data_IF_374169101898
#
_entry.id   IF_374169101898
#
_cell.length_a   1.000
_cell.length_b   1.000
_cell.length_c   1.000
_cell.angle_alpha   90.00
_cell.angle_beta   90.00
_cell.angle_gamma   90.00
#
_symmetry.space_group_name_H-M   'P 1'
#
loop_
_entity.id
_entity.type
_entity.pdbx_description
1 polymer ?
#
# COMPACT_ATOMS: atom_id res chain seq x y z
N UNK A 1 5.89 -19.55 8.14
CA UNK A 1 6.88 -18.22 7.50
C UNK A 1 6.86 -18.67 5.92
N UNK A 2 7.01 -19.97 5.57
CA UNK A 2 7.35 -20.16 3.75
C UNK A 2 6.38 -18.93 3.33
N UNK A 3 4.64 -18.87 3.00
CA UNK A 3 4.12 -18.44 2.74
C UNK A 3 4.54 -17.25 2.69
N UNK A 4 4.90 -16.65 3.50
CA UNK A 4 5.52 -15.10 3.99
C UNK A 4 6.29 -14.98 3.11
N UNK A 5 7.63 -15.76 2.88
CA UNK A 5 8.90 -16.26 2.19
C UNK A 5 8.69 -15.75 0.74
N UNK A 6 7.46 -16.27 0.23
CA UNK A 6 7.09 -16.90 -1.35
C UNK A 6 6.37 -15.03 -2.10
N UNK A 7 5.40 -14.51 -0.70
CA UNK A 7 4.96 -13.24 -0.78
C UNK A 7 5.73 -11.99 -0.89
N UNK A 8 6.76 -12.43 -0.46
CA UNK A 8 8.29 -11.12 -0.74
C UNK A 8 9.25 -11.49 -1.44
N UNK A 9 9.26 -12.43 -2.60
CA UNK A 9 10.72 -12.71 -3.54
C UNK A 9 9.80 -11.13 -4.30
N UNK A 10 10.96 -11.11 -5.26
CA UNK A 10 10.71 -9.80 -6.27
C UNK A 10 9.75 -10.21 -7.13
N UNK A 11 9.72 -11.97 -7.80
CA UNK A 11 9.23 -12.23 -8.69
C UNK A 11 7.12 -12.05 -8.20
N UNK A 12 7.30 -12.66 -7.39
CA UNK A 12 5.95 -12.48 -7.00
C UNK A 12 5.39 -11.24 -6.17
N UNK A 13 6.08 -10.51 -5.78
CA UNK A 13 5.93 -9.10 -5.49
C UNK A 13 5.69 -8.45 -6.63
N UNK A 14 6.26 -8.64 -7.74
CA UNK A 14 5.77 -8.37 -9.30
C UNK A 14 4.49 -8.62 -9.79
N UNK A 15 4.16 -9.86 -9.58
CA UNK A 15 2.89 -10.52 -9.98
C UNK A 15 1.47 -9.62 -8.99
N UNK A 16 2.02 -9.69 -7.64
CA UNK A 16 1.15 -8.99 -6.87
C UNK A 16 0.94 -7.65 -7.26
N UNK A 17 1.60 -6.31 -7.81
CA UNK A 17 1.79 -5.33 -7.58
C UNK A 17 0.95 -5.22 -9.10
N UNK A 18 0.95 -5.96 -10.44
CA UNK A 18 0.60 -5.97 -11.59
C UNK A 18 -0.88 -6.08 -11.09
N UNK A 19 -1.70 -7.64 -10.65
CA UNK A 19 -2.34 -8.12 -10.57
C UNK A 19 -3.96 -6.56 -9.46
N UNK A 20 -3.16 -6.09 -8.43
CA UNK A 20 -3.38 -5.17 -7.41
C UNK A 20 -3.82 -3.79 -7.74
N UNK A 21 -2.12 -3.41 -8.84
CA UNK A 21 -2.45 -2.27 -9.62
C UNK A 21 -2.06 -1.27 -8.54
N UNK A 22 -0.98 -1.98 -7.40
CA UNK A 22 -0.69 -1.27 -5.87
C UNK A 22 0.84 -1.06 -6.00
N UNK A 23 1.19 0.05 -5.71
CA UNK A 23 3.18 -0.30 -5.49
C UNK A 23 3.47 -1.55 -4.54
N UNK A 24 4.66 -1.79 -4.94
CA UNK A 24 5.34 -2.81 -4.06
C UNK A 24 6.87 -2.04 -3.04
N UNK A 25 6.18 -2.31 -2.05
CA UNK A 25 7.60 -2.44 -1.20
C UNK A 25 8.38 -3.20 -0.96
N UNK A 26 8.87 -3.83 -1.88
CA UNK A 26 9.94 -4.89 -2.11
C UNK A 26 11.26 -3.87 -3.07
N UNK A 27 12.66 -3.60 -2.68
CA UNK A 27 13.51 -3.11 -3.21
C UNK A 27 13.91 -3.50 -4.23
N UNK A 28 13.89 -4.68 -4.87
CA UNK A 28 14.31 -5.56 -5.83
C UNK A 28 12.89 -5.83 -7.20
N UNK A 29 12.24 -5.30 -6.46
CA UNK A 29 10.79 -5.45 -7.50
C UNK A 29 11.33 -4.58 -8.71
N UNK A 30 11.65 -3.63 -9.12
CA UNK A 30 11.59 -3.28 -10.09
C UNK A 30 12.53 -3.89 -11.42
N UNK A 31 13.22 -4.71 -11.04
CA UNK A 31 14.44 -5.53 -11.91
C UNK A 31 13.10 -6.64 -12.49
N UNK A 32 12.31 -6.90 -11.91
CA UNK A 32 11.06 -7.89 -12.73
C UNK A 32 10.31 -7.11 -13.30
N UNK A 33 10.01 -5.70 -13.75
CA UNK A 33 8.96 -5.27 -14.30
C UNK A 33 9.88 -4.57 -15.83
N UNK A 34 8.34 -4.36 -16.76
CA UNK A 34 9.21 -3.08 -17.65
C UNK A 34 8.80 -1.65 -17.16
N UNK A 35 9.53 -0.54 -17.99
CA UNK A 35 9.56 0.52 -17.73
C UNK A 35 8.24 0.78 -17.77
N UNK A 36 6.92 0.76 -18.07
CA UNK A 36 5.70 0.89 -18.32
C UNK A 36 4.96 0.47 -16.81
N UNK A 37 5.89 -0.24 -16.63
CA UNK A 37 4.73 -1.24 -15.14
C UNK A 37 5.27 -0.43 -14.25
N UNK A 38 6.92 -0.46 -14.30
CA UNK A 38 7.71 0.42 -12.62
C UNK A 38 6.79 2.05 -13.02
N UNK A 39 6.53 2.77 -14.09
CA UNK A 39 5.97 3.59 -14.19
C UNK A 39 4.45 3.53 -13.08
N UNK A 40 3.98 2.66 -13.17
CA UNK A 40 2.18 2.81 -12.89
C UNK A 40 2.38 1.89 -11.75
N UNK A 41 3.00 1.01 -11.29
CA UNK A 41 3.20 0.17 -9.98
C UNK A 41 4.29 -0.45 -9.69
N UNK A 42 5.47 -0.16 -10.00
CA UNK A 42 6.48 -0.19 -9.69
C UNK A 42 6.84 0.44 -7.92
N UNK A 43 8.07 0.70 -7.47
CA UNK A 43 8.58 1.49 -6.51
C UNK A 43 8.19 3.20 -6.35
N UNK A 44 7.39 2.70 -5.21
CA UNK A 44 6.82 4.61 -5.51
C UNK A 44 8.44 5.63 -5.12
N UNK A 45 8.48 6.75 -6.20
CA UNK A 45 9.15 7.53 -5.90
C UNK A 45 8.94 8.32 -4.58
N UNK A 46 9.53 8.39 -3.32
CA UNK A 46 9.83 9.17 -2.52
C UNK A 46 8.99 10.54 -1.94
N UNK A 47 9.58 11.53 -3.37
CA UNK A 47 9.17 12.68 -3.44
C UNK A 47 7.64 12.93 -3.30
N UNK A 48 7.09 11.76 -4.22
CA UNK A 48 5.51 11.76 -4.42
C UNK A 48 4.35 11.48 -2.77
N UNK A 49 5.65 11.00 -1.92
CA UNK A 49 5.08 11.01 -0.26
C UNK A 49 5.10 12.48 0.36
N UNK A 50 5.82 13.59 -0.48
CA UNK A 50 6.40 14.70 0.34
C UNK A 50 5.09 15.56 0.67
N UNK A 51 4.62 15.49 2.01
CA UNK A 51 3.14 16.05 2.33
C UNK A 51 2.22 14.99 2.55
N UNK A 52 2.25 13.98 2.77
CA UNK A 52 1.16 12.89 2.77
C UNK A 52 1.58 12.49 4.51
N UNK A 53 0.97 12.18 5.11
CA UNK A 53 0.93 12.18 6.29
C UNK A 53 0.55 10.34 6.63
N UNK A 54 0.95 9.92 7.37
CA UNK A 54 1.08 8.06 7.83
C UNK A 54 -0.18 7.93 9.18
N UNK A 55 -1.09 7.40 8.49
CA UNK A 55 -2.42 7.39 9.24
C UNK A 55 -1.58 6.14 10.92
N UNK A 56 -2.00 6.79 11.83
CA UNK A 56 -1.68 5.84 13.09
C UNK A 56 -2.86 5.31 13.77
N UNK A 57 -2.37 4.35 14.33
CA UNK A 57 -3.48 3.77 14.92
C UNK A 57 -4.38 4.38 15.99
N UNK A 58 -5.72 4.71 15.91
CA UNK A 58 -6.63 5.20 16.87
C UNK A 58 -6.60 4.91 18.04
N UNK A 59 -6.47 5.53 19.07
CA UNK A 59 -6.68 5.22 20.49
C UNK A 59 -7.96 4.65 20.53
N UNK A 60 -8.29 3.73 21.49
CA UNK A 60 -9.19 2.87 21.99
C UNK A 60 -10.02 3.84 22.82
N UNK A 61 -9.98 4.60 23.47
CA UNK A 61 -11.11 5.90 24.28
C UNK A 61 -11.21 6.84 23.03
N UNK A 62 -10.85 7.23 21.92
CA UNK A 62 -11.88 8.15 20.78
C UNK A 62 -12.21 7.10 19.64
N UNK A 63 -11.90 5.54 19.23
CA UNK A 63 -12.43 4.93 17.99
C UNK A 63 -13.81 4.97 17.85
N UNK A 64 -14.93 5.05 19.17
CA UNK A 64 -16.00 5.27 18.47
C UNK A 64 -16.75 6.46 18.09
N UNK A 65 -16.37 7.34 18.62
CA UNK A 65 -16.14 8.76 18.05
C UNK A 65 -15.98 9.05 16.67
N UNK A 66 -14.66 8.47 16.31
CA UNK A 66 -14.63 8.50 14.70
C UNK A 66 -15.37 7.71 13.70
N UNK A 67 -16.10 6.14 14.58
CA UNK A 67 -16.77 5.03 13.88
C UNK A 67 -18.01 5.89 13.54
N UNK A 68 -18.82 6.28 14.61
CA UNK A 68 -20.26 7.35 15.15
C UNK A 68 -20.17 8.06 13.85
N UNK A 69 -19.48 9.03 13.70
CA UNK A 69 -19.18 10.40 12.65
C UNK A 69 -19.03 10.11 11.72
N UNK A 70 -18.24 8.97 11.31
CA UNK A 70 -18.27 8.46 9.21
C UNK A 70 -19.96 7.96 9.38
N UNK A 71 -20.15 7.17 10.10
CA UNK A 71 -22.10 6.46 10.28
C UNK A 71 -23.18 7.47 9.79
N UNK A 72 -22.94 9.23 10.32
CA UNK A 72 -23.46 10.08 9.97
C UNK A 72 -23.24 10.37 8.67
N UNK A 73 -22.18 10.65 8.82
CA UNK A 73 -22.03 11.12 6.97
C UNK A 73 -22.42 10.59 5.86
N UNK A 74 -22.29 9.08 6.43
CA UNK A 74 -22.77 8.19 5.32
C UNK A 74 -24.34 8.31 4.93
N UNK A 75 -24.95 8.55 6.04
CA UNK A 75 -26.29 8.33 6.26
C UNK A 75 -26.82 9.44 5.35
N UNK A 76 -26.09 11.02 5.40
CA UNK A 76 -26.66 12.10 4.29
C UNK A 76 -26.59 12.24 3.19
#
# INVERSE_FOLDING_TARGET
WEGINECITPQNGAALAEAGFSPSTNPNVADELTEEQNELYGRIDPSRLEGMYSLKDIDSDVEEAYVSAWEEVKAA
#
